data_IF_688110611233
#
_entry.id   IF_688110611233
#
_cell.length_a   1.000
_cell.length_b   1.000
_cell.length_c   1.000
_cell.angle_alpha   90.00
_cell.angle_beta   90.00
_cell.angle_gamma   90.00
#
_symmetry.space_group_name_H-M   'P 1'
#
loop_
_entity.id
_entity.type
_entity.pdbx_description
1 polymer ?
#
# COMPACT_ATOMS: atom_id res chain seq x y z
N UNK A 1 -7.84 -0.30 -15.54
CA UNK A 1 -7.52 -0.14 -14.30
C UNK A 1 -5.81 -0.14 -14.03
N UNK A 2 -6.01 0.92 -12.75
CA UNK A 2 -4.57 1.84 -12.25
C UNK A 2 -4.52 1.03 -10.94
N UNK A 3 -3.30 0.84 -10.39
CA UNK A 3 -3.13 0.27 -9.47
C UNK A 3 -1.73 1.14 -8.82
N UNK A 4 -2.40 1.28 -7.80
CA UNK A 4 -0.61 1.94 -6.65
C UNK A 4 -0.30 0.88 -5.69
N UNK A 5 0.96 1.00 -5.94
CA UNK A 5 1.24 0.20 -4.34
C UNK A 5 2.05 0.99 -3.79
N UNK A 6 2.31 1.07 -2.41
CA UNK A 6 2.90 2.34 -1.48
C UNK A 6 3.48 0.67 -1.00
N UNK A 7 4.93 0.77 -0.70
CA UNK A 7 5.49 -0.26 0.38
C UNK A 7 6.91 0.43 0.62
N UNK A 8 7.83 -0.42 1.54
CA UNK A 8 9.32 -0.02 1.37
C UNK A 8 10.30 -1.11 1.08
N UNK A 9 9.16 -1.66 0.25
CA UNK A 9 10.34 -2.82 -0.83
C UNK A 9 9.49 -3.04 -2.04
N UNK A 10 10.00 -1.75 -2.72
CA UNK A 10 9.51 -1.64 -3.87
C UNK A 10 10.20 -2.59 -4.67
N UNK A 11 10.85 -2.92 -5.03
CA UNK A 11 11.72 -4.21 -6.27
C UNK A 11 11.02 -5.46 -5.45
N UNK A 12 10.42 -5.35 -4.45
CA UNK A 12 9.89 -7.17 -4.24
C UNK A 12 8.89 -7.04 -5.19
N UNK A 13 8.14 -6.20 -5.97
CA UNK A 13 7.31 -5.75 -7.01
C UNK A 13 7.83 -6.02 -8.13
N UNK A 14 9.09 -6.41 -8.52
CA UNK A 14 9.06 -6.48 -9.91
C UNK A 14 8.32 -7.84 -10.35
N UNK A 15 8.15 -8.80 -9.53
CA UNK A 15 7.39 -10.14 -9.98
C UNK A 15 5.97 -9.82 -10.79
N UNK A 16 5.89 -8.45 -10.32
CA UNK A 16 4.28 -7.58 -11.55
C UNK A 16 4.63 -7.60 -12.93
N UNK A 17 5.90 -7.86 -13.15
CA UNK A 17 6.30 -7.45 -15.00
C UNK A 17 6.27 -8.74 -15.52
N UNK A 18 6.05 -10.22 -14.33
CA UNK A 18 6.24 -11.63 -15.68
C UNK A 18 4.65 -12.20 -15.45
N UNK A 19 4.69 -13.65 -16.62
CA UNK A 19 3.69 -14.04 -16.63
C UNK A 19 2.36 -13.39 -17.24
N UNK A 20 1.16 -13.38 -17.18
CA UNK A 20 -0.28 -12.99 -17.09
C UNK A 20 -0.36 -11.48 -16.58
N UNK A 21 0.26 -11.09 -15.95
CA UNK A 21 0.27 -9.45 -14.91
C UNK A 21 1.41 -9.22 -16.20
N UNK A 22 2.17 -9.39 -16.36
CA UNK A 22 3.04 -8.75 -17.28
C UNK A 22 2.16 -8.28 -18.82
N UNK A 23 2.37 -9.53 -18.80
CA UNK A 23 1.27 -9.29 -20.35
C UNK A 23 -0.09 -8.35 -20.22
N UNK A 24 -0.95 -8.41 -19.58
CA UNK A 24 -1.59 -7.52 -19.29
C UNK A 24 -1.29 -5.99 -19.12
N UNK A 25 -0.05 -5.56 -18.22
CA UNK A 25 0.43 -4.44 -18.32
C UNK A 25 1.01 -3.80 -19.91
N UNK A 26 1.22 -5.04 -20.41
CA UNK A 26 1.89 -4.48 -21.87
C UNK A 26 0.50 -3.99 -23.02
N UNK A 27 -0.61 -4.76 -22.92
CA UNK A 27 -1.34 -4.69 -23.29
C UNK A 27 -2.47 -3.31 -22.93
N UNK A 28 -2.05 -2.81 -21.65
CA UNK A 28 -2.76 -1.89 -21.18
C UNK A 28 -4.20 -1.73 -20.62
N UNK A 29 -4.32 -3.33 -20.69
CA UNK A 29 -5.39 -3.50 -19.20
C UNK A 29 -5.13 -3.18 -17.89
N UNK A 30 -4.02 -3.36 -17.35
CA UNK A 30 -3.57 -2.39 -16.12
C UNK A 30 -2.67 -1.92 -16.10
N UNK A 31 -2.74 -0.88 -15.19
CA UNK A 31 -1.38 0.41 -15.22
C UNK A 31 -0.89 0.29 -13.53
N UNK A 32 0.36 -0.14 -12.98
CA UNK A 32 0.45 -0.53 -12.12
C UNK A 32 2.07 0.65 -11.69
N UNK A 33 1.69 1.36 -10.68
CA UNK A 33 3.22 1.93 -10.25
C UNK A 33 3.13 1.99 -9.16
N UNK A 34 4.72 1.28 -8.05
CA UNK A 34 5.38 1.17 -7.12
C UNK A 34 5.49 2.25 -6.57
N UNK A 35 5.08 2.66 -5.21
CA UNK A 35 6.07 3.84 -4.78
C UNK A 35 7.18 3.35 -3.53
N UNK A 36 7.91 3.76 -3.27
CA UNK A 36 9.05 3.93 -1.83
C UNK A 36 8.51 4.89 -0.79
N UNK A 37 7.98 3.98 0.42
CA UNK A 37 6.94 4.90 1.29
C UNK A 37 8.80 5.79 1.49
N UNK A 38 9.89 5.31 1.61
CA UNK A 38 11.12 6.70 1.96
C UNK A 38 10.96 7.78 1.42
N UNK A 39 10.24 7.73 0.39
CA UNK A 39 10.12 9.10 -0.73
C UNK A 39 9.66 9.86 0.28
N UNK A 40 8.67 9.50 1.23
CA UNK A 40 8.08 10.55 1.61
C UNK A 40 8.14 11.06 2.88
N UNK A 41 9.33 10.42 3.63
CA UNK A 41 10.04 10.71 4.98
C UNK A 41 10.59 11.96 4.67
N UNK A 42 11.27 12.83 5.86
CA UNK A 42 12.11 14.12 5.80
C UNK A 42 13.30 13.91 6.50
N UNK A 43 13.42 13.03 7.24
CA UNK A 43 14.50 12.72 8.50
C UNK A 43 16.14 11.92 7.56
N UNK A 44 17.27 11.98 7.57
CA UNK A 44 18.37 12.02 7.10
C UNK A 44 18.38 10.37 7.42
N UNK A 45 17.49 9.43 8.00
CA UNK A 45 17.86 8.38 7.61
C UNK A 45 16.57 7.86 7.33
N UNK A 46 15.68 8.38 6.58
CA UNK A 46 14.68 8.24 6.02
C UNK A 46 13.56 7.12 7.06
N UNK A 47 13.24 7.58 8.45
CA UNK A 47 12.87 6.85 9.31
C UNK A 47 11.25 6.45 8.68
N UNK A 48 10.58 5.11 8.82
CA UNK A 48 9.42 5.10 8.30
C UNK A 48 8.40 4.35 9.78
N UNK A 49 9.43 3.78 10.59
CA UNK A 49 8.95 2.93 11.78
C UNK A 49 8.82 3.68 13.13
N UNK A 50 8.43 3.18 14.40
CA UNK A 50 8.28 3.96 15.51
C UNK A 50 7.94 2.68 16.44
N UNK A 51 8.21 2.95 17.64
CA UNK A 51 7.58 2.22 18.73
C UNK A 51 5.86 2.15 19.04
N UNK A 52 5.44 1.05 19.34
CA UNK A 52 4.06 1.32 19.51
C UNK A 52 3.32 2.30 20.39
N UNK A 53 2.64 2.90 19.95
CA UNK A 53 1.45 4.07 20.99
C UNK A 53 1.00 3.18 21.71
N UNK A 54 1.53 4.05 23.12
CA UNK A 54 0.92 3.34 24.34
C UNK A 54 1.92 2.26 24.77
N UNK A 55 3.02 1.80 24.21
CA UNK A 55 4.22 1.12 24.50
C UNK A 55 3.79 -0.48 24.19
N UNK A 56 4.42 -1.45 24.50
CA UNK A 56 4.50 -2.80 23.92
C UNK A 56 5.83 -3.08 22.99
N UNK A 57 5.40 -4.29 22.24
CA UNK A 57 7.17 -5.00 22.04
C UNK A 57 6.69 -4.93 20.53
N UNK A 58 7.81 -4.54 20.01
CA UNK A 58 7.58 -4.25 18.14
C UNK A 58 7.30 -3.14 17.99
N UNK A 59 7.57 -3.28 16.84
CA UNK A 59 7.66 -2.02 15.76
C UNK A 59 6.35 -1.73 14.93
N UNK A 60 5.57 -0.58 15.01
CA UNK A 60 4.65 -0.24 13.93
C UNK A 60 5.55 1.00 12.95
N UNK A 61 4.53 1.30 11.69
CA UNK A 61 5.07 2.11 10.71
C UNK A 61 4.62 3.59 11.28
N UNK A 62 5.51 4.40 10.99
CA UNK A 62 5.01 5.63 11.57
C UNK A 62 3.68 6.48 10.39
N UNK A 63 2.95 6.87 11.00
CA UNK A 63 1.90 7.45 10.25
C UNK A 63 1.98 8.78 9.19
N UNK A 64 3.40 9.15 9.68
CA UNK A 64 3.33 11.23 8.90
C UNK A 64 4.07 10.76 7.24
N UNK A 65 5.19 9.41 6.85
CA UNK A 65 5.19 9.00 5.53
C UNK A 65 4.29 8.46 5.26
N UNK A 66 3.05 7.48 5.54
CA UNK A 66 1.93 7.10 5.00
C UNK A 66 0.80 8.02 4.74
N UNK A 67 0.80 9.57 5.57
CA UNK A 67 -0.17 10.72 5.48
C UNK A 67 0.26 11.15 4.38
N UNK A 68 1.61 11.63 4.17
CA UNK A 68 1.62 11.85 2.74
C UNK A 68 2.33 11.31 1.70
N UNK A 69 1.82 9.85 1.59
CA UNK A 69 2.40 9.08 0.43
C UNK A 69 0.78 8.99 -0.12
N UNK A 70 -0.61 8.72 0.86
CA UNK A 70 -1.57 8.62 0.41
C UNK A 70 -2.28 9.82 -0.24
N UNK A 71 -2.18 11.03 0.44
CA UNK A 71 -2.55 12.59 -0.19
C UNK A 71 -1.98 12.50 -1.37
N UNK A 72 -0.55 11.95 -1.72
CA UNK A 72 -0.06 12.23 -3.33
C UNK A 72 -0.79 10.89 -3.91
N UNK A 73 -1.03 9.80 -3.68
CA UNK A 73 -1.26 8.94 -4.32
C UNK A 73 -3.07 8.33 -4.53
N UNK A 74 -3.54 9.01 -3.65
CA UNK A 74 -5.50 8.85 -3.34
C UNK A 74 -6.07 9.83 -4.50
N UNK A 75 -6.85 9.15 -4.70
CA UNK A 75 -8.15 10.29 -5.99
C UNK A 75 -9.24 9.73 -5.26
N UNK A 76 -10.33 11.00 -5.48
CA UNK A 76 -11.55 10.40 -5.25
C UNK A 76 -12.36 8.94 -5.73
N UNK A 77 -11.97 8.58 -6.59
CA UNK A 77 -12.03 7.35 -7.41
C UNK A 77 -10.93 6.22 -6.64
N UNK A 78 -9.89 6.32 -6.18
CA UNK A 78 -9.39 5.24 -5.48
C UNK A 78 -10.62 4.51 -4.06
N UNK A 79 -10.11 3.23 -4.16
CA UNK A 79 -10.10 2.27 -3.01
C UNK A 79 -9.00 1.94 -2.56
N UNK A 80 -8.51 2.45 -1.22
CA UNK A 80 -7.67 2.09 -0.52
C UNK A 80 -7.91 1.00 0.28
N UNK A 81 -6.55 -0.37 -0.24
CA UNK A 81 -7.03 -1.80 0.83
C UNK A 81 -5.38 -1.33 1.37
N UNK A 82 -5.47 -2.28 2.79
CA UNK A 82 -4.56 -2.47 3.63
C UNK A 82 -4.42 -3.71 4.36
N UNK A 83 -3.75 -4.79 3.41
CA UNK A 83 -3.40 -6.25 3.98
C UNK A 83 -3.32 -5.57 5.46
N UNK A 84 -4.09 -6.79 6.29
CA UNK A 84 -3.63 -6.86 7.47
C UNK A 84 -4.41 -8.55 7.93
N UNK A 85 -3.80 -8.81 9.01
CA UNK A 85 -4.42 -10.13 9.35
C UNK A 85 -5.65 -9.69 10.29
N UNK A 86 -6.08 -8.82 10.88
CA UNK A 86 -7.30 -7.83 11.51
C UNK A 86 -8.57 -7.43 10.76
N UNK A 87 -7.85 -7.80 9.01
CA UNK A 87 -9.04 -7.03 8.14
C UNK A 87 -10.00 -8.12 7.77
N UNK A 88 -10.70 -8.14 7.23
CA UNK A 88 -11.95 -9.13 6.65
C UNK A 88 -10.96 -9.88 5.57
N UNK A 89 -11.47 -11.20 5.42
CA UNK A 89 -11.24 -12.38 4.89
C UNK A 89 -11.37 -12.15 3.40
N UNK A 90 -10.04 -12.05 2.38
CA UNK A 90 -9.93 -12.05 1.16
C UNK A 90 -10.50 -13.25 0.15
N UNK A 91 -12.17 -12.79 -0.41
CA UNK A 91 -12.59 -13.81 -0.64
C UNK A 91 -12.31 -13.38 -2.73
N UNK A 92 -12.84 -14.76 -3.00
CA UNK A 92 -13.17 -14.10 -4.86
C UNK A 92 -14.11 -13.80 -4.95
N UNK A 93 -15.62 -12.96 -4.08
CA UNK A 93 -16.43 -12.33 -4.29
C UNK A 93 -15.56 -10.62 -3.87
N UNK A 94 -14.68 -10.86 -3.43
CA UNK A 94 -14.11 -9.56 -3.13
C UNK A 94 -13.59 -8.98 -3.77
N UNK A 95 -12.95 -10.05 -4.62
CA UNK A 95 -11.94 -9.40 -6.35
C UNK A 95 -12.39 -9.39 -6.97
N UNK A 96 -13.90 -9.97 -7.53
CA UNK A 96 -15.19 -9.20 -8.28
C UNK A 96 -15.19 -7.56 -8.40
N UNK A 97 -15.78 -7.48 -6.91
CA UNK A 97 -15.74 -6.19 -6.54
C UNK A 97 -14.61 -5.62 -6.72
N UNK A 98 -13.38 -5.65 -6.48
CA UNK A 98 -12.22 -4.86 -6.44
C UNK A 98 -12.07 -4.42 -8.36
N UNK A 99 -12.37 -5.61 -8.49
CA UNK A 99 -12.18 -5.36 -10.06
C UNK A 99 -13.02 -4.73 -11.58
N UNK A 100 -14.06 -4.08 -10.61
CA UNK A 100 -15.16 -3.48 -10.94
C UNK A 100 -14.21 -1.51 -11.10
N UNK A 101 -13.36 -1.83 -9.89
CA UNK A 101 -12.78 -0.39 -9.91
C UNK A 101 -11.78 0.27 -10.75
N UNK A 102 -11.80 1.26 -10.33
CA UNK A 102 -11.16 2.01 -11.58
C UNK A 102 -9.66 2.46 -11.05
N UNK A 103 -9.66 2.39 -9.71
CA UNK A 103 -8.08 2.51 -9.44
C UNK A 103 -8.39 1.78 -7.61
N UNK A 104 -7.25 1.02 -7.37
CA UNK A 104 -6.85 0.94 -6.53
C UNK A 104 -5.70 1.20 -5.41
N UNK A 105 -5.15 0.89 -4.28
CA UNK A 105 -4.06 1.47 -3.41
C UNK A 105 -4.07 0.70 -2.67
N UNK A 106 -3.18 -0.57 -2.68
CA UNK A 106 -2.40 -0.80 -2.02
C UNK A 106 -1.38 -0.48 -0.72
N UNK A 107 -1.92 -0.01 0.40
CA UNK A 107 -0.85 0.00 1.53
C UNK A 107 -0.14 -1.22 2.37
N UNK A 108 1.13 -1.05 1.51
CA UNK A 108 1.65 -2.53 2.24
C UNK A 108 2.63 -2.10 3.23
N UNK A 109 1.92 -2.64 4.47
CA UNK A 109 2.64 -2.19 5.90
C UNK A 109 3.82 -3.57 6.04
N UNK A 110 4.58 -3.26 6.88
CA UNK A 110 5.40 -4.43 7.74
C UNK A 110 5.52 -4.22 9.23
N UNK A 111 6.29 -5.08 10.13
CA UNK A 111 6.67 -4.88 11.75
C UNK A 111 5.00 -5.40 12.04
N UNK A 112 4.82 -4.72 13.15
CA UNK A 112 3.44 -4.74 13.89
C UNK A 112 2.09 -4.04 12.86
N UNK A 113 2.51 -3.86 12.10
CA UNK A 113 1.48 -2.97 11.12
C UNK A 113 1.30 -1.68 10.90
N UNK A 114 0.52 -0.87 10.25
CA UNK A 114 0.42 0.58 10.03
C UNK A 114 -0.14 1.12 10.64
N UNK A 115 0.26 2.26 11.67
CA UNK A 115 -0.69 2.89 12.82
C UNK A 115 -1.69 3.33 12.36
N UNK A 116 -3.01 2.82 13.68
CA UNK A 116 -4.00 3.01 13.21
C UNK A 116 -4.45 4.51 12.90
N UNK A 117 -3.87 5.26 13.09
CA UNK A 117 -4.11 6.95 12.93
C UNK A 117 -4.37 6.85 11.43
N UNK A 118 -3.27 5.96 10.30
CA UNK A 118 -3.49 6.48 8.84
C UNK A 118 -4.84 5.75 8.51
N UNK A 119 -5.12 4.29 8.67
CA UNK A 119 -6.61 3.84 8.90
C UNK A 119 -7.40 4.21 8.80
N UNK A 120 -7.39 5.31 9.92
CA UNK A 120 -8.80 5.94 10.41
C UNK A 120 -9.12 7.25 9.53
N UNK A 121 -8.08 7.69 9.20
CA UNK A 121 -8.05 8.86 8.38
C UNK A 121 -8.89 8.27 6.51
#
# INVERSE_FOLDING_TARGET
MRIDIVTIFPEFFGVLDVSLLGKARERGLIDVAVHDLRDFTHDRHRTVDDTPYGGGAGMVMRPEPWGEALDAVLTPESVLIVPSPAGERFTQATARELAAEQRLVFACGRYEGIDQRVVEY
#
